data_IF_112532150570
#
_entry.id   IF_112532150570
#
_cell.length_a   1.000
_cell.length_b   1.000
_cell.length_c   1.000
_cell.angle_alpha   90.00
_cell.angle_beta   90.00
_cell.angle_gamma   90.00
#
_symmetry.space_group_name_H-M   'P 1'
#
loop_
_entity.id
_entity.type
_entity.pdbx_description
1 polymer ?
#
# COMPACT_ATOMS: atom_id res chain seq x y z
N UNK A 1 8.96 0.01 -10.32
CA UNK A 1 9.02 -1.13 -9.61
C UNK A 1 7.49 -0.66 -8.77
N UNK A 2 6.45 -1.36 -8.26
CA UNK A 2 5.35 -1.27 -8.10
C UNK A 2 5.27 -1.49 -6.08
N UNK A 3 4.78 -0.85 -5.10
CA UNK A 3 4.31 -0.58 -4.11
C UNK A 3 3.27 -0.74 -3.58
N UNK A 4 3.19 -1.46 -2.73
CA UNK A 4 2.16 -1.64 -1.64
C UNK A 4 2.20 -1.23 -0.83
N UNK A 5 1.38 -0.02 -0.20
CA UNK A 5 0.62 0.84 1.51
C UNK A 5 -0.75 0.34 1.81
N UNK A 6 -0.03 -0.78 3.21
CA UNK A 6 -1.31 -1.32 4.45
C UNK A 6 -1.45 -0.44 4.96
N UNK A 7 -2.68 0.94 5.10
CA UNK A 7 -2.96 1.87 6.19
C UNK A 7 -4.15 1.39 6.91
N UNK A 8 -4.58 2.21 7.70
CA UNK A 8 -5.62 2.31 8.19
C UNK A 8 -6.58 2.77 7.51
N UNK A 9 -7.62 2.68 7.21
CA UNK A 9 -9.20 3.32 6.86
C UNK A 9 -9.73 4.74 7.51
N UNK A 10 -10.06 5.53 6.54
CA UNK A 10 -9.95 6.12 5.51
C UNK A 10 -8.74 6.27 4.98
N UNK A 11 -8.77 6.14 3.63
CA UNK A 11 -7.99 6.31 2.30
C UNK A 11 -8.52 8.07 2.07
N UNK A 12 -7.67 9.25 2.82
CA UNK A 12 -7.73 10.31 2.62
C UNK A 12 -7.55 10.56 1.18
N UNK A 13 -7.87 11.60 0.62
CA UNK A 13 -7.82 11.82 -0.78
C UNK A 13 -8.34 13.59 -1.01
N UNK A 14 -7.29 14.49 -1.11
CA UNK A 14 -7.43 15.71 -1.34
C UNK A 14 -8.51 15.69 -2.93
N UNK A 15 -8.72 16.93 -2.70
CA UNK A 15 -9.93 17.82 -3.41
C UNK A 15 -9.19 17.59 -5.53
N UNK A 16 -7.66 17.27 -5.24
CA UNK A 16 -6.54 17.23 -6.51
C UNK A 16 -6.65 15.79 -6.81
N UNK A 17 -7.14 15.38 -5.91
CA UNK A 17 -6.87 13.76 -5.81
C UNK A 17 -5.99 13.06 -5.90
N UNK A 18 -4.79 13.84 -4.62
CA UNK A 18 -3.70 13.46 -4.42
C UNK A 18 -4.23 12.49 -2.47
N UNK A 19 -3.59 12.02 -2.13
CA UNK A 19 -3.53 10.85 -1.11
C UNK A 19 -2.08 11.39 -0.35
N UNK A 20 -2.02 11.79 0.82
CA UNK A 20 -0.68 11.54 1.65
C UNK A 20 -0.54 10.24 2.30
N UNK A 21 0.29 9.61 2.12
CA UNK A 21 0.65 8.29 2.64
C UNK A 21 1.92 7.81 3.79
N UNK A 22 1.65 8.02 4.67
CA UNK A 22 2.36 7.49 5.88
C UNK A 22 2.61 6.07 6.53
N UNK A 23 3.53 5.42 5.96
CA UNK A 23 4.26 4.16 5.96
C UNK A 23 5.29 3.86 6.76
N UNK A 24 5.68 2.64 7.53
CA UNK A 24 6.76 2.85 7.76
C UNK A 24 7.36 1.52 6.63
N UNK A 25 8.74 1.56 5.94
CA UNK A 25 9.30 0.92 5.20
C UNK A 25 9.57 -0.64 5.50
N UNK A 26 9.25 -1.45 5.10
CA UNK A 26 8.98 -3.26 5.35
C UNK A 26 10.32 -3.42 4.58
N UNK A 27 11.48 -4.23 5.31
CA UNK A 27 12.38 -4.74 4.31
C UNK A 27 13.62 -2.98 4.04
N UNK A 28 13.66 -3.39 2.34
CA UNK A 28 14.33 -2.55 1.41
C UNK A 28 13.63 -1.46 1.16
N UNK A 29 12.33 -1.80 1.28
CA UNK A 29 11.42 -0.84 0.15
C UNK A 29 12.11 0.62 0.35
N UNK A 30 11.88 0.89 -0.87
CA UNK A 30 12.45 2.57 -1.00
C UNK A 30 10.88 3.07 -2.02
N UNK A 31 10.91 3.82 -2.35
CA UNK A 31 9.99 4.90 -3.24
C UNK A 31 10.56 6.02 -4.04
N UNK A 32 10.38 5.68 -4.99
CA UNK A 32 10.89 7.13 -6.43
C UNK A 32 9.53 7.59 -6.99
N UNK A 33 9.71 8.94 -7.28
CA UNK A 33 8.80 9.83 -7.88
C UNK A 33 8.62 8.74 -9.53
N UNK A 34 6.95 8.88 -10.03
CA UNK A 34 6.94 7.98 -11.18
C UNK A 34 6.22 6.49 -10.68
N UNK A 35 6.60 6.08 -9.19
CA UNK A 35 6.25 4.54 -9.13
C UNK A 35 5.09 4.17 -9.04
N UNK A 36 4.44 3.07 -9.55
CA UNK A 36 3.13 2.54 -9.12
C UNK A 36 2.72 2.41 -7.98
N UNK A 37 1.81 2.96 -6.84
CA UNK A 37 1.89 2.21 -5.61
C UNK A 37 -0.01 1.57 -5.61
N UNK A 38 -0.10 0.47 -5.05
CA UNK A 38 -1.38 0.32 -4.36
C UNK A 38 -1.45 0.56 -3.00
N UNK A 39 -3.20 0.82 -2.89
CA UNK A 39 -3.50 1.28 -1.31
C UNK A 39 -4.09 -0.14 -0.60
N UNK A 40 -3.58 -0.41 0.30
CA UNK A 40 -4.49 -1.64 1.04
C UNK A 40 -5.06 -1.28 2.19
N UNK A 41 -6.11 -0.90 2.40
CA UNK A 41 -7.08 -0.56 4.04
C UNK A 41 -6.99 -2.01 4.32
N UNK A 42 -6.84 -1.76 5.63
CA UNK A 42 -6.46 -2.52 6.77
C UNK A 42 -7.75 -3.59 7.34
N UNK A 43 -8.50 -4.55 6.90
CA UNK A 43 -9.92 -4.96 7.36
C UNK A 43 -10.15 -5.34 9.01
N UNK A 44 -8.75 -5.10 9.48
CA UNK A 44 -8.83 -5.60 11.40
C UNK A 44 -9.14 -3.92 11.88
N UNK A 45 -9.03 -2.69 10.74
CA UNK A 45 -9.12 -1.20 11.54
C UNK A 45 -10.36 -0.63 10.62
N UNK A 46 -10.90 -1.88 10.09
CA UNK A 46 -13.03 -1.44 9.65
C UNK A 46 -12.23 -1.20 8.20
N UNK A 47 -11.33 -1.51 6.98
CA UNK A 47 -10.85 -1.58 5.59
C UNK A 47 -11.53 -2.61 4.87
N UNK A 48 -11.23 -2.84 3.94
CA UNK A 48 -11.87 -3.76 3.03
C UNK A 48 -10.99 -4.01 1.94
N UNK A 49 -9.33 -4.52 2.50
CA UNK A 49 -8.49 -4.61 1.32
C UNK A 49 -7.88 -4.30 0.32
N UNK A 50 -7.87 -4.45 -0.50
CA UNK A 50 -7.06 -3.40 -2.05
C UNK A 50 -8.52 -1.87 -2.35
N UNK A 51 -7.42 -0.61 -2.11
CA UNK A 51 -8.81 0.38 -1.88
C UNK A 51 -8.37 0.69 -3.36
N UNK A 52 -7.26 1.26 -3.68
CA UNK A 52 -6.52 2.21 -4.87
C UNK A 52 -5.28 1.80 -5.53
N UNK A 53 -5.12 2.27 -6.22
CA UNK A 53 -4.09 2.69 -7.30
C UNK A 53 -3.69 3.98 -7.86
N UNK A 54 -2.49 4.52 -7.82
CA UNK A 54 -2.06 5.34 -7.79
C UNK A 54 -0.82 5.67 -8.36
N UNK A 55 0.23 7.06 -8.32
CA UNK A 55 1.34 6.91 -8.90
C UNK A 55 2.42 7.88 -7.91
N UNK A 56 3.28 7.49 -7.39
CA UNK A 56 4.10 8.07 -6.48
C UNK A 56 4.47 9.55 -6.84
N UNK A 57 4.31 10.89 -6.78
CA UNK A 57 4.55 12.23 -6.83
C UNK A 57 5.45 12.86 -6.18
N UNK A 58 5.67 12.44 -5.10
CA UNK A 58 6.83 12.97 -4.21
C UNK A 58 6.79 11.54 -3.11
N UNK A 59 8.69 11.69 -2.84
CA UNK A 59 8.63 10.46 -1.44
C UNK A 59 10.02 11.18 -0.81
N UNK A 60 9.70 10.97 0.05
CA UNK A 60 10.96 11.32 1.21
C UNK A 60 11.07 10.11 2.48
N UNK A 61 11.90 10.13 3.30
CA UNK A 61 11.87 9.73 4.51
C UNK A 61 11.48 10.66 5.65
N UNK A 62 10.84 10.86 6.67
CA UNK A 62 10.89 11.66 7.42
C UNK A 62 10.81 11.11 8.54
N UNK A 63 11.16 11.74 9.96
CA UNK A 63 11.38 10.97 11.33
C UNK A 63 10.29 11.51 11.94
N UNK A 64 9.56 10.41 12.76
CA UNK A 64 8.33 10.72 13.60
C UNK A 64 8.92 10.37 15.10
N UNK A 65 8.20 11.17 16.15
CA UNK A 65 7.82 10.68 17.75
C UNK A 65 7.61 9.40 17.56
N UNK A 66 7.97 8.66 18.69
CA UNK A 66 7.11 7.60 18.78
C UNK A 66 6.17 8.04 19.78
N UNK A 67 4.54 6.85 19.83
CA UNK A 67 3.57 7.14 20.41
C UNK A 67 3.73 6.86 21.66
N UNK A 68 5.16 5.41 21.67
CA UNK A 68 4.39 5.14 23.03
C UNK A 68 5.57 4.59 24.31
N UNK A 69 6.48 5.52 23.80
CA UNK A 69 7.88 6.05 24.68
C UNK A 69 8.59 7.20 24.01
N UNK A 70 9.93 6.92 24.27
CA UNK A 70 10.82 8.35 24.08
C UNK A 70 11.63 6.89 22.84
N UNK A 71 12.09 8.51 21.82
CA UNK A 71 12.57 8.29 20.42
C UNK A 71 12.14 8.43 19.60
N UNK A 72 12.46 8.42 18.23
CA UNK A 72 11.74 8.45 16.62
C UNK A 72 11.98 7.10 16.06
N UNK A 73 11.00 7.00 15.01
CA UNK A 73 10.89 6.26 14.06
C UNK A 73 11.27 6.69 12.80
N UNK A 74 11.41 6.47 11.37
CA UNK A 74 11.51 6.58 10.23
C UNK A 74 10.01 6.53 9.14
N UNK A 75 9.84 6.72 8.71
CA UNK A 75 8.11 6.76 7.88
C UNK A 75 8.52 7.10 6.32
N UNK A 76 8.38 6.75 5.49
CA UNK A 76 8.22 6.71 4.49
C UNK A 76 7.39 7.60 3.97
N UNK A 77 6.99 9.12 3.19
CA UNK A 77 6.18 9.85 3.00
C UNK A 77 5.73 9.93 2.23
N UNK A 78 4.94 9.84 1.01
CA UNK A 78 4.58 10.13 -0.55
C UNK A 78 2.94 10.74 -0.27
N UNK A 79 3.36 11.53 -1.65
CA UNK A 79 2.03 12.16 -1.63
C UNK A 79 2.05 10.86 -2.85
N UNK A 80 0.94 10.86 -3.24
CA UNK A 80 0.47 10.10 -4.39
C UNK A 80 -0.91 10.53 -5.24
N UNK A 81 -0.62 10.46 -6.44
CA UNK A 81 -2.13 10.86 -7.61
C UNK A 81 -2.62 9.35 -7.45
N UNK A 82 -4.19 9.40 -7.06
CA UNK A 82 -4.91 8.25 -6.88
C UNK A 82 -5.67 8.44 -8.65
N UNK A 83 -5.01 7.59 -8.84
CA UNK A 83 -5.70 7.13 -10.71
C UNK A 83 -6.76 6.41 -10.91
N UNK A 84 -7.06 5.01 -9.75
CA UNK A 84 -8.15 4.31 -9.22
C UNK A 84 -8.60 4.52 -8.11
N UNK A 85 -9.47 5.34 -7.66
CA UNK A 85 -10.71 4.82 -6.62
C UNK A 85 -11.43 3.60 -6.13
N UNK A 86 -11.23 2.30 -6.19
CA UNK A 86 -11.70 0.98 -5.69
C UNK A 86 -11.66 0.34 -6.68
N UNK A 87 -10.97 -0.92 -6.28
CA UNK A 87 -11.15 -1.84 -7.23
C UNK A 87 -12.34 -2.19 -8.27
N UNK A 88 -12.42 -2.97 -9.65
CA UNK A 88 -13.23 -3.46 -10.31
C UNK A 88 -13.69 -4.74 -9.85
N UNK A 89 -12.77 -5.38 -9.21
CA UNK A 89 -12.92 -6.68 -8.92
C UNK A 89 -12.39 -6.34 -7.57
N UNK A 90 -13.19 -6.90 -6.08
CA UNK A 90 -12.66 -7.09 -4.50
C UNK A 90 -11.08 -7.73 -4.90
N UNK A 91 -10.60 -7.42 -4.10
CA UNK A 91 -9.23 -8.25 -3.17
C UNK A 91 -9.12 -7.81 -2.10
N UNK A 92 -9.44 -9.17 -1.09
CA UNK A 92 -9.66 -9.14 0.14
C UNK A 92 -8.46 -10.17 0.95
N UNK A 93 -8.29 -10.06 2.35
CA UNK A 93 -7.54 -10.83 2.70
C UNK A 93 -7.47 -12.48 2.40
N UNK A 94 -8.96 -12.97 2.08
CA UNK A 94 -9.68 -13.99 1.96
C UNK A 94 -8.92 -14.53 0.61
N UNK A 95 -9.19 -13.38 -0.26
CA UNK A 95 -8.59 -14.37 -1.42
C UNK A 95 -7.18 -14.14 -1.89
N UNK A 96 -6.31 -13.16 -0.91
CA UNK A 96 -5.27 -13.42 -0.95
C UNK A 96 -4.36 -14.22 0.32
N UNK A 97 -5.21 -14.82 1.08
CA UNK A 97 -4.57 -16.05 2.07
C UNK A 97 -3.95 -16.86 1.18
N UNK A 98 -2.74 -17.80 1.18
CA UNK A 98 -2.19 -18.55 0.71
C UNK A 98 -2.74 -20.19 1.07
N UNK A 99 -3.74 -20.39 -0.01
CA UNK A 99 -3.56 -21.54 -0.31
C UNK A 99 -2.27 -22.52 0.27
N UNK A 100 -2.14 -23.67 0.74
CA UNK A 100 -0.80 -24.01 1.68
C UNK A 100 0.22 -23.97 0.47
N UNK A 101 0.41 -23.76 -0.66
CA UNK A 101 1.73 -23.58 -1.06
C UNK A 101 1.76 -22.51 -2.72
N UNK A 102 1.21 -21.05 -1.97
CA UNK A 102 1.50 -19.95 -3.13
C UNK A 102 1.64 -18.81 -2.96
N UNK A 103 3.11 -18.34 -2.90
CA UNK A 103 4.44 -17.42 -2.01
C UNK A 103 3.71 -16.26 -2.72
N UNK A 104 3.29 -16.20 -4.19
CA UNK A 104 2.82 -14.62 -4.84
C UNK A 104 2.28 -13.26 -4.20
N UNK A 105 1.25 -14.12 -3.25
CA UNK A 105 0.41 -13.07 -2.16
C UNK A 105 1.38 -12.41 -1.14
N UNK A 106 2.63 -13.38 -0.71
CA UNK A 106 2.79 -13.03 0.42
C UNK A 106 3.01 -11.63 1.10
N UNK A 107 3.64 -10.95 0.31
CA UNK A 107 4.43 -9.47 0.76
C UNK A 107 2.58 -8.75 0.95
N UNK A 108 1.38 -9.22 0.35
CA UNK A 108 0.19 -8.62 0.97
C UNK A 108 0.02 -9.14 2.17
N UNK A 109 -0.05 -10.64 2.54
CA UNK A 109 -0.43 -11.17 3.94
C UNK A 109 0.28 -10.67 5.14
N UNK A 110 1.63 -10.85 4.48
CA UNK A 110 2.82 -10.98 5.27
C UNK A 110 2.96 -9.81 6.31
N UNK A 111 2.88 -8.72 5.80
CA UNK A 111 3.34 -7.47 6.48
C UNK A 111 2.35 -6.70 7.27
N UNK A 112 2.47 -6.20 8.67
CA UNK A 112 1.79 -5.26 9.37
C UNK A 112 0.95 -4.46 8.95
N UNK A 113 0.12 -3.52 9.71
CA UNK A 113 -0.80 -2.67 9.30
C UNK A 113 0.70 -1.41 9.67
N UNK A 114 0.38 -0.13 8.77
CA UNK A 114 0.91 1.27 8.37
C UNK A 114 2.56 0.81 8.26
N UNK A 115 2.25 -0.30 6.79
CA UNK A 115 4.00 -0.90 6.45
C UNK A 115 3.66 -0.57 5.05
N UNK A 116 4.85 -0.15 4.40
CA UNK A 116 4.93 0.05 2.68
C UNK A 116 6.41 -1.14 2.50
N UNK A 117 5.97 -1.64 1.07
CA UNK A 117 6.90 -2.77 0.62
C UNK A 117 6.74 -2.53 -0.79
N UNK A 118 8.47 -3.13 -1.23
CA UNK A 118 7.96 -3.54 -2.90
C UNK A 118 7.53 -4.57 -2.99
N UNK A 119 6.42 -4.80 -4.21
CA UNK A 119 6.16 -5.83 -4.67
C UNK A 119 6.96 -6.40 -6.29
N UNK A 120 6.86 -7.62 -6.22
CA UNK A 120 7.25 -8.23 -7.36
C UNK A 120 6.87 -8.25 -8.39
N UNK A 121 7.38 -8.04 -9.59
CA UNK A 121 6.51 -8.07 -11.05
C UNK A 121 5.23 -8.74 -10.98
N UNK A 122 5.54 -9.95 -10.79
CA UNK A 122 4.19 -10.42 -10.99
C UNK A 122 3.18 -10.48 -9.99
N UNK A 123 3.22 -10.26 -9.06
CA UNK A 123 2.99 -9.88 -7.61
C UNK A 123 2.14 -8.67 -7.86
N UNK A 124 2.87 -7.53 -8.72
CA UNK A 124 2.08 -6.56 -8.74
C UNK A 124 1.17 -6.49 -10.07
N UNK A 125 1.30 -7.00 -11.36
CA UNK A 125 0.32 -7.58 -12.31
C UNK A 125 -0.82 -7.88 -11.63
N UNK A 126 -0.67 -8.84 -10.95
CA UNK A 126 -1.91 -10.17 -10.16
C UNK A 126 -2.77 -9.14 -9.58
N UNK A 127 -2.24 -7.88 -8.85
CA UNK A 127 -2.82 -6.77 -8.59
C UNK A 127 -3.14 -5.83 -9.12
N UNK A 128 -2.75 -5.52 -9.80
CA UNK A 128 -3.23 -4.50 -11.16
C UNK A 128 -3.98 -4.99 -12.00
N UNK A 129 -4.54 -6.48 -11.60
CA UNK A 129 -5.42 -6.65 -12.56
C UNK A 129 -7.19 -6.75 -12.21
N UNK A 130 -7.13 -6.44 -11.07
CA UNK A 130 -8.11 -6.27 -10.19
C UNK A 130 -8.78 -4.91 -10.82
N UNK A 131 -7.69 -3.81 -11.47
CA UNK A 131 -8.32 -2.42 -11.61
C UNK A 131 -8.76 -2.15 -13.23
N UNK A 132 -8.17 -3.17 -14.21
CA UNK A 132 -8.26 -3.68 -15.25
C UNK A 132 -9.47 -4.51 -15.73
N UNK A 133 -10.32 -3.99 -17.26
CA UNK A 133 -11.07 -4.75 -17.80
C UNK A 133 -10.97 -6.04 -18.46
N UNK A 134 -11.64 -7.12 -18.34
CA UNK A 134 -10.51 -8.60 -18.87
C UNK A 134 -10.81 -8.54 -20.36
#
# INVERSE_FOLDING_TARGET
MALIAKIDPPLDVDADGVAQIHARPYGAADAMTGEEIFVWTSERSGGYGLAARGTVLEARIDSFANTAGDGTHKELVLAVRITHGAPLRPLDLDQVAPPADGDAARPIYAHALNKITSLEPDVAGFVRSHFEEE
#
